data_IF_532433203496
#
_entry.id   IF_532433203496
#
_cell.length_a   1.000
_cell.length_b   1.000
_cell.length_c   1.000
_cell.angle_alpha   90.00
_cell.angle_beta   90.00
_cell.angle_gamma   90.00
#
_symmetry.space_group_name_H-M   'P 1'
#
loop_
_entity.id
_entity.type
_entity.pdbx_description
1 polymer ?
#
# COMPACT_ATOMS: atom_id res chain seq x y z
N UNK A 1 -11.32 -13.16 26.74
CA UNK A 1 -10.12 -12.71 25.01
C UNK A 1 -10.25 -13.36 24.28
N UNK A 2 -11.02 -13.40 23.62
CA UNK A 2 -11.33 -14.35 22.26
C UNK A 2 -9.76 -14.65 20.97
N UNK A 3 -9.09 -15.63 20.77
CA UNK A 3 -7.55 -15.13 20.23
C UNK A 3 -8.20 -15.11 19.31
N UNK A 4 -7.54 -13.67 18.38
CA UNK A 4 -8.00 -13.28 17.04
C UNK A 4 -7.29 -14.53 16.10
N UNK A 5 -8.25 -14.85 15.06
CA UNK A 5 -7.81 -16.39 14.15
C UNK A 5 -6.05 -15.75 13.34
N UNK A 6 -5.47 -16.72 13.77
CA UNK A 6 -3.83 -16.37 12.99
C UNK A 6 -4.43 -16.29 11.33
N UNK A 7 -3.95 -15.35 10.70
CA UNK A 7 -3.70 -15.55 9.34
C UNK A 7 -2.87 -16.08 9.18
N UNK A 8 -1.90 -16.52 9.78
CA UNK A 8 -1.02 -17.47 8.95
C UNK A 8 -1.48 -18.76 9.26
N UNK A 9 -1.97 -19.91 8.06
CA UNK A 9 -2.20 -20.87 7.87
C UNK A 9 -3.60 -21.32 7.51
N UNK A 10 -4.32 -19.90 7.70
CA UNK A 10 -5.82 -19.72 6.78
C UNK A 10 -5.48 -19.52 5.48
N UNK A 11 -6.95 -19.95 5.20
CA UNK A 11 -6.44 -20.14 3.42
C UNK A 11 -7.30 -19.25 2.70
N UNK A 12 -6.75 -18.55 1.97
CA UNK A 12 -7.48 -17.31 1.08
C UNK A 12 -7.30 -17.29 -0.33
N UNK A 13 -8.73 -16.90 -0.54
CA UNK A 13 -8.98 -16.76 -2.35
C UNK A 13 -8.00 -16.32 -2.82
N UNK A 14 -7.31 -14.70 -2.16
CA UNK A 14 -7.02 -13.88 -3.05
C UNK A 14 -5.64 -13.25 -1.65
N UNK A 15 -4.75 -12.84 -2.25
CA UNK A 15 -3.51 -11.91 -1.03
C UNK A 15 -3.50 -10.49 -1.95
N UNK A 16 -4.03 -9.65 -1.21
CA UNK A 16 -4.05 -8.07 -1.95
C UNK A 16 -3.04 -7.49 -1.10
N UNK A 17 -2.21 -6.08 -1.60
CA UNK A 17 -1.03 -5.36 -1.55
C UNK A 17 -1.34 -4.06 -1.65
N UNK A 18 -1.13 -3.22 -0.60
CA UNK A 18 -1.02 -2.00 -1.07
C UNK A 18 0.85 -2.12 -1.53
N UNK A 19 0.97 -0.95 -1.69
CA UNK A 19 2.48 -0.91 -2.36
C UNK A 19 3.51 0.21 -1.86
N UNK A 20 3.42 1.40 -1.54
CA UNK A 20 4.24 2.22 -0.99
C UNK A 20 4.36 1.66 0.91
N UNK A 21 5.35 1.19 1.45
CA UNK A 21 5.76 1.04 2.58
C UNK A 21 5.43 -0.48 2.95
N UNK A 22 4.74 -1.01 1.95
CA UNK A 22 4.28 -2.63 2.09
C UNK A 22 4.95 -3.61 0.90
N UNK A 23 5.22 -3.08 -0.06
CA UNK A 23 6.01 -4.52 -0.72
C UNK A 23 7.35 -3.72 -1.19
N UNK A 24 7.07 -2.27 -1.54
CA UNK A 24 8.54 -1.58 -2.04
C UNK A 24 8.60 -0.37 -0.81
N UNK A 25 9.48 0.28 -0.34
CA UNK A 25 9.88 1.61 0.03
C UNK A 25 9.97 3.07 -0.91
N UNK A 26 9.24 3.88 -0.88
CA UNK A 26 9.80 5.13 -1.31
C UNK A 26 9.81 6.32 -0.73
N UNK A 27 9.66 6.04 1.05
CA UNK A 27 9.65 7.02 1.92
C UNK A 27 10.37 8.30 1.80
N UNK A 28 11.84 7.63 1.45
CA UNK A 28 12.87 9.11 1.16
C UNK A 28 12.41 9.65 -0.23
N UNK A 29 12.29 9.02 -1.09
CA UNK A 29 11.94 9.95 -2.33
C UNK A 29 10.43 10.96 -2.04
N UNK A 30 9.60 10.19 -1.65
CA UNK A 30 8.51 10.88 -1.26
C UNK A 30 8.75 12.58 -0.62
N UNK A 31 9.30 11.92 0.57
CA UNK A 31 9.51 13.03 1.62
C UNK A 31 10.32 13.85 0.72
N UNK A 32 11.64 13.58 0.40
CA UNK A 32 12.26 15.02 -0.93
C UNK A 32 11.13 15.55 -1.44
N UNK A 33 10.40 15.08 -2.41
CA UNK A 33 9.62 15.64 -3.25
C UNK A 33 8.09 17.00 -2.13
N UNK A 34 8.01 15.97 -1.22
CA UNK A 34 6.69 16.74 -0.33
C UNK A 34 7.32 17.63 0.63
N UNK A 35 8.58 17.49 1.00
CA UNK A 35 9.52 18.87 2.08
C UNK A 35 9.86 20.02 0.31
N UNK A 36 10.09 19.62 -0.63
CA UNK A 36 10.04 21.04 -1.66
C UNK A 36 8.64 21.43 -1.80
N UNK A 37 7.28 20.96 -1.97
CA UNK A 37 6.63 21.44 -2.07
C UNK A 37 5.90 21.91 -0.90
N UNK A 38 6.06 21.30 0.35
CA UNK A 38 5.74 21.95 1.86
C UNK A 38 6.29 23.79 2.30
N UNK A 39 7.95 23.74 1.59
CA UNK A 39 8.68 24.51 1.43
C UNK A 39 7.85 26.03 1.29
N UNK A 40 7.28 25.62 -0.55
CA UNK A 40 7.06 26.42 -1.26
C UNK A 40 5.77 26.95 -1.16
N UNK A 41 4.83 26.38 -0.11
CA UNK A 41 3.23 26.66 0.14
C UNK A 41 3.44 27.51 1.91
N UNK A 42 4.35 26.97 2.41
CA UNK A 42 4.82 27.92 3.63
C UNK A 42 4.39 27.07 4.51
N UNK A 43 3.90 25.44 4.22
CA UNK A 43 3.64 24.25 5.35
C UNK A 43 4.55 24.41 6.24
N UNK A 44 4.34 23.70 7.64
CA UNK A 44 5.44 23.07 8.78
C UNK A 44 5.85 21.82 8.47
N UNK A 45 6.95 21.46 8.47
CA UNK A 45 7.20 20.35 7.09
C UNK A 45 7.26 18.81 8.42
N UNK A 46 7.91 19.44 9.37
CA UNK A 46 7.73 18.03 10.34
C UNK A 46 6.51 17.71 10.95
N UNK A 47 5.43 18.51 11.03
CA UNK A 47 4.17 18.36 11.29
C UNK A 47 3.37 17.52 9.92
N UNK A 48 3.59 17.95 8.71
CA UNK A 48 3.13 18.32 7.76
C UNK A 48 3.40 16.45 6.96
N UNK A 49 4.68 16.29 7.26
CA UNK A 49 5.24 14.27 6.32
C UNK A 49 5.13 13.32 6.92
N UNK A 50 4.26 13.25 8.40
CA UNK A 50 3.91 11.84 8.70
C UNK A 50 2.28 11.83 8.36
N UNK A 51 1.84 12.63 7.95
CA UNK A 51 0.27 12.60 7.08
C UNK A 51 0.65 12.19 5.92
N UNK A 52 1.23 12.05 5.18
CA UNK A 52 1.32 12.04 3.52
C UNK A 52 1.22 10.52 3.46
N UNK A 53 1.76 9.62 4.04
CA UNK A 53 1.99 8.15 4.25
C UNK A 53 0.23 7.40 4.02
N UNK A 54 0.60 6.80 2.92
CA UNK A 54 -0.93 5.38 2.59
C UNK A 54 -1.30 6.59 2.18
N UNK A 55 -1.84 7.80 1.52
CA UNK A 55 -2.82 8.74 1.25
C UNK A 55 -2.41 9.32 -0.04
N UNK A 56 -3.97 9.80 -0.69
CA UNK A 56 -3.57 9.93 -1.95
C UNK A 56 -2.85 11.47 -1.93
N UNK A 57 -2.24 12.06 -3.15
CA UNK A 57 -1.41 13.06 -3.03
C UNK A 57 -2.61 14.60 -3.08
N UNK A 58 -3.53 14.55 -4.01
CA UNK A 58 -4.88 15.43 -3.83
C UNK A 58 -5.85 15.62 -2.39
N UNK A 59 -5.91 14.46 -1.89
CA UNK A 59 -6.50 14.22 -0.52
C UNK A 59 -5.55 15.28 0.35
N UNK A 60 -4.33 15.06 0.99
CA UNK A 60 -3.51 15.73 1.24
C UNK A 60 -3.26 16.59 1.16
N UNK A 61 -3.33 17.33 -0.09
CA UNK A 61 -3.37 18.54 -0.63
C UNK A 61 -4.63 19.32 0.14
N UNK A 62 -5.67 18.57 -0.34
CA UNK A 62 -7.45 19.44 0.26
C UNK A 62 -7.30 19.26 1.65
N UNK A 63 -7.35 18.11 2.27
CA UNK A 63 -7.11 18.33 3.58
C UNK A 63 -6.34 20.05 4.36
N UNK A 64 -5.51 20.34 3.78
CA UNK A 64 -4.57 21.51 4.12
C UNK A 64 -5.29 23.05 3.95
N UNK A 65 -6.52 22.96 3.00
CA UNK A 65 -7.50 23.82 2.95
C UNK A 65 -6.63 25.35 2.30
N UNK A 66 -5.55 25.12 1.86
CA UNK A 66 -4.32 26.42 1.39
C UNK A 66 -5.07 27.29 0.35
N UNK A 67 -5.36 28.89 0.91
CA UNK A 67 -5.80 29.58 0.15
C UNK A 67 -5.29 29.65 -1.05
N UNK A 68 -5.99 29.74 -2.46
CA UNK A 68 -5.26 29.61 -3.83
C UNK A 68 -4.99 28.87 -3.91
N UNK A 69 -4.38 27.86 -3.60
CA UNK A 69 -3.62 26.22 -3.76
C UNK A 69 -4.85 25.82 -4.99
N UNK A 70 -4.45 25.54 -5.84
CA UNK A 70 -5.06 24.12 -7.05
C UNK A 70 -5.23 22.84 -6.35
N UNK A 71 -5.52 22.54 -6.13
CA UNK A 71 -5.08 20.95 -5.45
C UNK A 71 -4.98 19.76 -6.80
N UNK A 72 -5.63 19.99 -7.42
CA UNK A 72 -5.38 19.12 -8.88
C UNK A 72 -4.12 19.12 -9.68
N UNK A 73 -3.69 20.71 -9.87
CA UNK A 73 -2.34 21.02 -10.39
C UNK A 73 -1.46 20.96 -9.41
N UNK A 74 -1.58 20.86 -8.22
CA UNK A 74 0.01 20.55 -7.45
C UNK A 74 -0.02 19.03 -7.40
N UNK A 75 -0.87 17.95 -7.32
CA UNK A 75 -1.08 16.42 -7.33
C UNK A 75 -0.45 16.27 -8.44
N UNK A 76 -0.84 16.51 -9.30
CA UNK A 76 0.15 16.69 -10.68
C UNK A 76 1.57 17.25 -10.61
N UNK A 77 1.92 17.86 -10.52
CA UNK A 77 3.77 18.77 -10.31
C UNK A 77 4.01 17.29 -8.87
N UNK A 78 3.26 17.31 -7.91
CA UNK A 78 4.02 16.04 -6.85
C UNK A 78 4.28 14.71 -8.01
N UNK A 79 3.35 14.40 -8.14
CA UNK A 79 3.38 12.81 -9.49
C UNK A 79 4.44 13.04 -10.43
N UNK A 80 5.01 14.17 -11.00
CA UNK A 80 5.64 14.14 -12.21
C UNK A 80 7.17 14.36 -10.93
N UNK A 81 7.26 14.76 -10.15
CA UNK A 81 8.39 15.36 -9.46
C UNK A 81 8.89 13.46 -8.85
N UNK A 82 7.70 13.07 -8.27
CA UNK A 82 7.87 11.04 -7.54
C UNK A 82 8.32 10.38 -9.14
N UNK A 83 7.77 10.50 -10.23
CA UNK A 83 8.03 9.87 -11.30
C UNK A 83 9.73 10.38 -11.65
N UNK A 84 10.33 11.03 -11.51
CA UNK A 84 11.73 11.50 -11.66
C UNK A 84 12.58 11.39 -10.71
N UNK A 85 12.16 10.95 -9.27
CA UNK A 85 13.09 11.16 -7.94
C UNK A 85 12.32 9.61 -7.60
N UNK A 86 13.11 8.71 -7.65
CA UNK A 86 13.19 6.95 -7.49
C UNK A 86 14.55 6.81 -7.17
N UNK A 87 15.24 7.72 -6.23
CA UNK A 87 16.33 7.54 -5.45
C UNK A 87 16.10 6.95 -4.05
N UNK A 88 16.76 5.79 -3.90
CA UNK A 88 16.13 5.20 -2.48
C UNK A 88 15.00 4.16 -2.64
N UNK A 89 14.07 4.02 -4.05
CA UNK A 89 13.28 3.21 -3.68
C UNK A 89 13.47 1.45 -4.49
N UNK A 90 13.17 1.04 -3.33
CA UNK A 90 13.71 -0.75 -3.26
C UNK A 90 12.53 -1.57 -3.03
N UNK A 91 12.77 -2.51 -2.91
CA UNK A 91 12.15 -3.75 -2.30
C UNK A 91 12.02 -3.57 -0.82
N UNK A 92 10.89 -3.87 -0.01
CA UNK A 92 10.95 -4.86 1.14
C UNK A 92 11.58 -5.97 0.71
N UNK A 93 12.45 -6.11 1.81
CA UNK A 93 13.19 -7.69 1.44
C UNK A 93 12.17 -8.59 1.29
N UNK A 94 12.30 -9.18 0.39
CA UNK A 94 11.88 -10.08 -0.14
C UNK A 94 10.47 -10.18 -1.00
N UNK A 95 10.30 -9.58 -1.02
CA UNK A 95 9.05 -9.25 -1.52
C UNK A 95 8.45 -9.40 -2.83
N UNK A 96 9.61 -9.07 -3.88
CA UNK A 96 9.82 -9.20 -5.26
C UNK A 96 9.87 -11.12 -5.57
N UNK A 97 10.51 -11.76 -4.72
CA UNK A 97 10.75 -12.94 -5.13
C UNK A 97 9.45 -14.00 -4.36
N UNK A 98 8.71 -13.54 -2.96
CA UNK A 98 7.35 -13.70 -2.85
C UNK A 98 6.25 -13.29 -3.74
N UNK A 99 6.36 -12.39 -4.41
CA UNK A 99 5.23 -11.54 -5.22
C UNK A 99 4.89 -12.69 -6.55
N UNK A 100 6.21 -13.25 -7.27
CA UNK A 100 6.69 -14.04 -8.18
C UNK A 100 6.32 -15.35 -8.00
N UNK A 101 6.44 -15.89 -6.43
CA UNK A 101 6.33 -17.07 -5.89
C UNK A 101 4.48 -17.68 -6.37
N UNK A 102 3.50 -16.08 -6.12
CA UNK A 102 1.81 -16.12 -6.42
C UNK A 102 1.30 -16.66 -7.61
N UNK A 103 0.41 -17.04 -7.72
CA UNK A 103 -0.46 -17.74 -8.84
C UNK A 103 -0.85 -16.53 -9.43
N UNK A 104 -0.73 -15.87 -10.57
CA UNK A 104 -0.92 -14.33 -11.19
C UNK A 104 -2.53 -14.12 -10.84
N UNK A 105 -3.59 -14.52 -11.04
CA UNK A 105 -5.05 -14.34 -10.72
C UNK A 105 -5.68 -14.74 -9.36
N UNK A 106 -4.20 -14.71 -8.42
CA UNK A 106 -4.67 -14.61 -6.79
C UNK A 106 -4.17 -13.81 -6.11
N UNK A 107 -3.49 -12.62 -6.32
CA UNK A 107 -3.15 -11.64 -5.92
C UNK A 107 -3.27 -9.98 -6.65
N UNK A 108 -3.49 -8.99 -5.99
CA UNK A 108 -3.67 -7.49 -6.81
C UNK A 108 -2.71 -6.56 -5.92
N UNK A 109 -2.18 -5.30 -6.58
CA UNK A 109 -1.80 -4.28 -6.06
C UNK A 109 -3.13 -3.75 -5.65
N UNK A 110 -3.06 -2.76 -4.34
CA UNK A 110 -3.89 -1.40 -4.37
C UNK A 110 -3.53 -0.41 -3.79
N UNK A 111 -3.32 0.77 -4.34
CA UNK A 111 -1.94 1.97 -4.22
C UNK A 111 -2.55 3.26 -4.08
N UNK A 112 -2.32 3.75 -3.40
CA UNK A 112 -3.04 5.29 -3.54
C UNK A 112 -2.07 6.54 -4.58
N UNK A 113 -1.18 5.82 -5.11
CA UNK A 113 -0.43 6.02 -6.18
C UNK A 113 -1.37 6.46 -7.61
N UNK A 114 -1.17 7.37 -8.26
CA UNK A 114 -1.28 7.03 -9.84
C UNK A 114 -0.62 6.11 -10.33
N UNK A 115 -1.44 5.30 -11.38
CA UNK A 115 -0.77 4.11 -12.06
C UNK A 115 0.47 4.30 -12.72
N UNK A 116 0.85 5.77 -13.38
CA UNK A 116 2.41 5.62 -14.26
C UNK A 116 3.39 5.70 -12.59
N UNK A 117 3.28 6.38 -11.91
CA UNK A 117 4.00 6.78 -10.47
C UNK A 117 4.41 5.60 -10.13
N UNK A 118 2.93 4.38 -9.60
CA UNK A 118 3.34 3.33 -9.14
C UNK A 118 3.86 2.10 -10.60
N UNK A 119 3.63 2.37 -11.53
CA UNK A 119 4.66 1.11 -12.81
C UNK A 119 6.12 1.91 -12.39
N UNK A 120 6.48 3.31 -12.40
CA UNK A 120 7.72 3.75 -12.15
C UNK A 120 8.40 3.45 -10.84
N UNK A 121 7.80 3.19 -9.61
CA UNK A 121 8.63 3.20 -8.51
C UNK A 121 8.75 1.03 -8.70
N UNK A 122 7.83 0.59 -9.00
CA UNK A 122 7.75 -0.58 -8.85
C UNK A 122 9.16 -1.40 -9.99
N UNK A 123 8.87 -0.65 -11.38
CA UNK A 123 10.29 -0.95 -12.28
C UNK A 123 11.33 -0.70 -11.54
N UNK A 124 11.65 0.58 -10.72
CA UNK A 124 13.08 1.18 -9.54
C UNK A 124 13.41 -0.13 -8.82
N UNK A 125 12.41 -0.63 -7.84
CA UNK A 125 12.29 -1.78 -6.70
C UNK A 125 12.57 -3.48 -7.50
N UNK A 126 12.31 -3.58 -8.52
CA UNK A 126 11.90 -4.30 -9.47
C UNK A 126 11.43 -5.64 -8.92
N UNK A 127 9.97 -4.88 -8.77
CA UNK A 127 8.61 -6.28 -8.58
C UNK A 127 7.70 -6.12 -9.60
N UNK A 128 7.27 -7.55 -9.50
CA UNK A 128 6.95 -7.76 -10.91
C UNK A 128 5.38 -7.28 -10.68
N UNK A 129 4.61 -6.68 -12.11
CA UNK A 129 3.58 -6.03 -12.18
C UNK A 129 2.08 -7.12 -12.12
N UNK A 130 1.42 -6.73 -11.58
CA UNK A 130 -0.07 -7.82 -11.24
C UNK A 130 -0.60 -7.74 -12.62
N UNK A 131 -1.42 -9.21 -12.93
CA UNK A 131 -2.56 -8.69 -13.55
C UNK A 131 -4.17 -7.75 -13.28
N UNK A 132 -3.82 -7.68 -11.76
CA UNK A 132 -4.53 -6.64 -11.40
C UNK A 132 -4.44 -5.60 -10.16
N UNK A 133 -3.96 -4.33 -10.65
CA UNK A 133 -4.20 -3.37 -10.12
C UNK A 133 -4.96 -2.17 -9.90
N UNK A 134 -5.04 -1.56 -8.85
CA UNK A 134 -6.25 -0.81 -8.50
C UNK A 134 -5.33 0.67 -8.10
N UNK A 135 -5.48 1.90 -8.42
CA UNK A 135 -4.76 2.82 -8.30
C UNK A 135 -5.69 4.14 -8.04
N UNK A 136 -5.05 5.31 -7.96
CA UNK A 136 -5.70 6.56 -7.17
C UNK A 136 -7.08 6.75 -8.33
N UNK A 137 -6.65 6.43 -9.67
CA UNK A 137 -7.47 7.13 -10.61
C UNK A 137 -8.86 5.92 -10.91
N UNK A 138 -8.97 4.93 -10.23
CA UNK A 138 -9.81 3.53 -9.93
C UNK A 138 -10.78 4.28 -9.24
N UNK A 139 -10.42 4.72 -8.18
CA UNK A 139 -11.57 5.28 -7.29
C UNK A 139 -11.96 6.84 -7.03
N UNK A 140 -13.00 6.95 -5.89
CA UNK A 140 -13.47 8.08 -6.67
C UNK A 140 -12.98 8.86 -4.96
N UNK A 141 -12.84 7.71 -3.96
CA UNK A 141 -12.63 8.19 -2.61
C UNK A 141 -11.34 7.25 -2.11
N UNK A 142 -10.18 8.13 -1.99
CA UNK A 142 -8.74 7.09 -1.15
C UNK A 142 -9.31 6.42 -0.02
N UNK A 143 -7.91 5.65 0.57
CA UNK A 143 -8.28 4.95 1.92
C UNK A 143 -8.46 6.02 2.54
N UNK A 144 -9.01 6.09 4.05
CA UNK A 144 -9.51 4.57 4.34
C UNK A 144 -10.46 4.25 3.84
N UNK A 145 -11.29 4.96 3.25
CA UNK A 145 -12.56 4.37 1.90
C UNK A 145 -12.25 2.98 1.42
N UNK A 146 -12.78 1.57 1.67
CA UNK A 146 -13.13 0.43 1.23
C UNK A 146 -12.67 -0.27 -0.27
N UNK A 147 -13.56 0.95 -1.32
CA UNK A 147 -13.03 0.79 -2.50
C UNK A 147 -12.48 0.52 -2.90
N UNK A 148 -11.06 0.73 -2.58
CA UNK A 148 -10.18 0.31 -3.65
C UNK A 148 -9.60 -1.38 -3.32
N UNK A 149 -9.91 -1.94 -1.71
CA UNK A 149 -9.90 -3.37 -1.49
C UNK A 149 -10.97 -4.26 -2.29
N UNK A 150 -12.21 -3.72 -2.02
CA UNK A 150 -13.50 -4.25 -2.66
C UNK A 150 -12.99 -3.99 -4.43
N UNK A 151 -12.88 -3.07 -4.56
CA UNK A 151 -12.57 -3.00 -6.21
C UNK A 151 -11.72 -4.08 -6.88
N UNK A 152 -10.52 -4.90 -6.05
CA UNK A 152 -9.32 -5.57 -6.19
C UNK A 152 -10.03 -6.65 -6.11
N UNK A 153 -10.70 -7.37 -5.04
CA UNK A 153 -11.27 -8.49 -4.92
C UNK A 153 -12.60 -8.63 -5.83
N UNK A 154 -13.04 -7.48 -6.56
CA UNK A 154 -13.95 -7.69 -7.78
C UNK A 154 -13.61 -8.10 -8.78
N UNK A 155 -12.45 -7.55 -9.67
CA UNK A 155 -11.87 -7.68 -10.35
C UNK A 155 -10.91 -9.12 -10.31
N UNK A 156 -10.49 -9.36 -9.26
CA UNK A 156 -9.88 -11.43 -9.44
C UNK A 156 -11.01 -12.27 -9.07
N UNK A 157 -12.38 -12.04 -8.98
CA UNK A 157 -13.39 -12.59 -8.63
C UNK A 157 -13.85 -13.30 -7.56
N UNK A 158 -13.50 -12.90 -6.60
CA UNK A 158 -13.29 -13.34 -4.92
C UNK A 158 -14.15 -12.92 -4.05
N UNK A 159 -14.73 -12.89 -3.01
CA UNK A 159 -15.53 -12.30 -2.19
C UNK A 159 -14.13 -11.82 -1.01
N UNK A 160 -14.49 -10.19 -0.68
CA UNK A 160 -13.16 -9.70 -0.02
C UNK A 160 -12.94 -10.13 1.60
N UNK A 161 -13.81 -11.20 1.97
CA UNK A 161 -14.27 -11.59 3.60
C UNK A 161 -13.51 -13.05 3.03
N UNK A 162 -12.67 -13.51 1.78
CA UNK A 162 -12.03 -14.48 1.66
C UNK A 162 -10.87 -14.00 1.19
N UNK A 163 -10.11 -12.56 1.77
CA UNK A 163 -8.75 -11.85 0.71
C UNK A 163 -7.71 -11.57 2.00
N UNK A 164 -6.78 -11.75 2.15
CA UNK A 164 -5.84 -11.37 3.00
C UNK A 164 -5.42 -9.80 2.43
N UNK A 165 -5.07 -9.07 3.21
CA UNK A 165 -4.69 -7.62 2.88
C UNK A 165 -3.26 -7.62 3.43
N UNK A 166 -2.39 -6.94 2.75
CA UNK A 166 -0.77 -6.65 3.18
C UNK A 166 -1.06 -5.13 3.70
N UNK A 167 -1.18 -4.59 4.72
CA UNK A 167 -0.31 -3.04 4.62
C UNK A 167 0.40 -2.65 5.45
N UNK A 168 0.65 -1.29 5.53
CA UNK A 168 1.77 -0.40 6.80
C UNK A 168 1.09 0.38 7.36
N UNK A 169 0.33 1.11 6.50
CA UNK A 169 -0.34 2.72 6.83
C UNK A 169 -1.48 2.43 7.60
N UNK A 170 -1.94 3.46 8.51
CA UNK A 170 -2.63 3.32 9.08
C UNK A 170 -4.30 3.69 7.92
N UNK A 171 -4.00 5.00 7.53
CA UNK A 171 -5.36 4.78 6.30
C UNK A 171 -6.06 3.44 5.53
N UNK A 172 -4.74 2.82 5.40
CA UNK A 172 -4.65 1.32 4.79
C UNK A 172 -5.00 0.77 5.48
N UNK A 173 -4.81 0.56 6.79
CA UNK A 173 -5.45 -0.79 7.80
C UNK A 173 -6.73 0.04 7.67
N UNK A 174 -7.28 0.71 7.85
CA UNK A 174 -8.71 1.94 8.53
C UNK A 174 -9.50 0.98 7.09
N UNK A 175 -9.01 1.02 6.13
CA UNK A 175 -9.95 0.81 4.41
C UNK A 175 -9.64 -0.92 4.56
N UNK A 176 -8.73 -2.03 4.85
CA UNK A 176 -8.78 -3.00 4.97
C UNK A 176 -10.03 -4.03 6.24
N UNK A 177 -10.17 -2.92 7.02
CA UNK A 177 -10.94 -3.18 8.05
C UNK A 177 -12.07 -2.92 7.29
N UNK A 178 -12.47 -1.64 7.17
CA UNK A 178 -13.81 -1.37 6.44
C UNK A 178 -14.13 -2.26 5.26
N UNK A 179 -13.07 -2.91 4.85
CA UNK A 179 -13.97 -3.75 3.54
C UNK A 179 -13.95 -4.93 3.88
N UNK A 180 -13.72 -5.04 5.32
CA UNK A 180 -13.92 -6.69 5.94
C UNK A 180 -12.61 -7.80 5.56
N UNK A 181 -11.77 -7.28 5.08
CA UNK A 181 -10.63 -8.56 5.29
C UNK A 181 -10.28 -9.15 6.13
N UNK A 182 -9.45 -9.68 5.84
CA UNK A 182 -8.39 -10.12 6.62
C UNK A 182 -7.30 -9.20 6.79
N UNK A 183 -6.48 -8.80 7.74
CA UNK A 183 -5.29 -8.01 7.30
C UNK A 183 -3.87 -8.79 8.29
N UNK A 184 -2.95 -8.65 7.61
CA UNK A 184 -1.39 -8.58 8.53
C UNK A 184 -0.76 -7.37 7.89
N UNK A 185 -0.42 -7.21 9.00
CA UNK A 185 0.62 -5.38 9.04
C UNK A 185 1.97 -5.77 8.77
N UNK A 186 2.65 -5.10 7.62
CA UNK A 186 3.51 -4.90 7.35
C UNK A 186 4.90 -3.71 7.98
N UNK A 187 5.44 -4.67 8.71
CA UNK A 187 6.43 -3.05 10.09
C UNK A 187 8.05 -2.57 9.03
N UNK A 188 8.37 -3.48 8.24
CA UNK A 188 9.85 -3.58 7.57
C UNK A 188 10.04 -2.25 7.18
N UNK A 189 9.16 -1.04 7.22
CA UNK A 189 9.68 0.22 7.00
C UNK A 189 9.51 1.01 8.27
N UNK A 190 9.05 0.59 9.17
CA UNK A 190 8.39 1.35 10.64
C UNK A 190 9.84 1.69 11.04
N UNK A 191 10.21 3.01 11.68
CA UNK A 191 11.51 3.09 12.38
C UNK A 191 10.78 2.84 14.04
N UNK A 192 10.04 2.59 14.40
CA UNK A 192 9.38 2.61 15.51
C UNK A 192 7.97 1.98 15.62
N UNK A 193 7.93 0.82 16.64
CA UNK A 193 6.74 -0.46 17.25
C UNK A 193 5.70 0.15 16.33
N UNK A 194 4.84 -0.17 15.54
CA UNK A 194 3.74 -0.17 15.02
C UNK A 194 2.37 -0.97 16.45
N UNK A 195 1.89 -0.01 17.22
CA UNK A 195 0.91 -0.69 18.02
C UNK A 195 -0.36 -1.18 17.03
N UNK A 196 -0.80 -2.82 16.90
CA UNK A 196 -1.86 -2.81 16.51
C UNK A 196 -2.13 -4.27 17.03
N UNK A 197 -3.68 -4.83 16.75
CA UNK A 197 -4.03 -6.08 17.03
C UNK A 197 -3.76 -6.76 16.01
N UNK A 198 -3.74 -6.47 15.00
CA UNK A 198 -3.62 -7.85 14.14
C UNK A 198 -1.99 -7.91 14.11
N UNK A 199 -1.98 -8.76 13.45
CA UNK A 199 -0.32 -10.04 13.05
C UNK A 199 0.29 -9.10 12.12
N UNK A 200 1.57 -9.07 12.40
CA UNK A 200 2.32 -8.36 11.84
C UNK A 200 3.71 -9.28 10.95
N UNK A 201 4.20 -8.68 9.98
CA UNK A 201 5.43 -8.82 8.91
C UNK A 201 6.59 -7.93 9.14
N UNK A 202 7.38 -8.69 9.54
CA UNK A 202 8.85 -7.78 9.48
C UNK A 202 9.29 -7.64 8.11
N UNK A 203 9.01 -8.89 7.40
CA UNK A 203 9.85 -8.88 5.79
C UNK A 203 9.04 -10.20 5.33
N UNK A 204 9.54 -9.86 3.68
CA UNK A 204 9.07 -11.57 3.36
C UNK A 204 9.81 -12.15 3.40
N UNK A 205 10.89 -12.68 3.07
CA UNK A 205 11.95 -13.87 3.74
C UNK A 205 11.77 -14.76 5.52
N UNK A 206 10.32 -14.02 5.50
CA UNK A 206 10.30 -14.38 6.96
C UNK A 206 8.95 -16.04 6.57
N UNK A 207 8.35 -15.59 5.22
CA UNK A 207 6.90 -16.39 5.08
C UNK A 207 7.36 -16.88 3.61
N UNK A 208 6.32 -17.75 3.67
CA UNK A 208 6.44 -18.60 2.22
C UNK A 208 4.74 -18.77 1.76
N UNK A 209 3.82 -18.60 0.81
CA UNK A 209 3.25 -19.12 0.30
C UNK A 209 2.94 -20.24 -0.04
N UNK A 210 1.79 -20.98 0.08
CA UNK A 210 1.82 -22.39 -0.04
C UNK A 210 0.14 -22.02 -0.76
N UNK A 211 -0.12 -22.77 -1.71
CA UNK A 211 -0.97 -23.23 -2.85
C UNK A 211 -1.88 -24.94 -1.88
N UNK A 212 -2.81 -24.31 -1.69
CA UNK A 212 -3.58 -25.85 -1.94
C UNK A 212 -5.15 -25.76 -1.95
N UNK A 213 -5.61 -26.83 -1.66
CA UNK A 213 -6.73 -26.80 -2.56
C UNK A 213 -8.37 -25.88 -2.20
N UNK A 214 -7.92 -25.20 -1.01
CA UNK A 214 -8.90 -24.03 -0.77
C UNK A 214 -8.57 -22.68 -0.91
N UNK A 215 -6.92 -22.85 -1.39
CA UNK A 215 -6.63 -21.71 -2.04
C UNK A 215 -5.04 -21.23 -1.43
N UNK A 216 -4.67 -19.97 -1.13
CA UNK A 216 -3.28 -19.60 -0.59
C UNK A 216 -3.64 -19.89 0.78
N UNK A 217 -2.29 -20.04 1.34
CA UNK A 217 -1.92 -20.07 2.85
C UNK A 217 -0.41 -19.11 3.14
N UNK A 218 -0.31 -18.68 4.12
CA UNK A 218 0.97 -17.99 4.72
C UNK A 218 1.29 -18.82 5.78
N UNK A 219 2.59 -19.32 5.15
CA UNK A 219 3.65 -19.73 6.43
C UNK A 219 4.46 -19.06 6.83
N UNK A 220 4.94 -19.25 7.97
CA UNK A 220 6.24 -18.49 8.58
C UNK A 220 7.85 -20.03 8.12
N UNK A 221 8.56 -19.35 7.81
CA UNK A 221 9.79 -20.13 7.75
C UNK A 221 10.70 -20.16 8.64
#
# INVERSE_FOLDING_TARGET
>A
MSAQPSVFNTPYRAFLFDMDGTILTSIAAAERVWTQWAVRHGVDVETFLPTIHGARAIDSIKRLALPGVDAEAEAAWITEAEIEDVEGVEEVTGAAQFLKSLPAHQWAIVTSAPRTLALRRMAAAGIPEPDVMVTAEDVSVGKPDPAGYRLAAQRLGVEINDCLVFEDATVGILAAEAAGADLLVVTATHDEPIETEHATLAGYELVEAHLGEQGLSLRTI
#
